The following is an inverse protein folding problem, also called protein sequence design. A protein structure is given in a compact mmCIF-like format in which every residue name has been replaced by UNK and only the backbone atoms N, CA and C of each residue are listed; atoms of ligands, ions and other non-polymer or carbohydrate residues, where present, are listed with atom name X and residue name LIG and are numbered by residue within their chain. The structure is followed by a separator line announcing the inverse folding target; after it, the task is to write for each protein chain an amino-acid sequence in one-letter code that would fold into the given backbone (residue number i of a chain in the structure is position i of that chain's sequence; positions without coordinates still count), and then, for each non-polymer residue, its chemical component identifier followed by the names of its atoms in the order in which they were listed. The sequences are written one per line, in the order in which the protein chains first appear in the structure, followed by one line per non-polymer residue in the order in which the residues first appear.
data_IF_551259209555
#
_entry.id   IF_551259209555
#
_cell.length_a   1.000
_cell.length_b   1.000
_cell.length_c   1.000
_cell.angle_alpha   90.00
_cell.angle_beta   90.00
_cell.angle_gamma   90.00
#
_symmetry.space_group_name_H-M   'P 1'
#
loop_
_entity.id
_entity.type
_entity.pdbx_description
1 polymer ?
#
# COMPACT_ATOMS: atom_id res chain seq x y z
N UNK A 1 12.51 -3.59 12.28
CA UNK A 1 13.14 -2.40 13.43
C UNK A 1 11.41 -2.00 13.95
N UNK A 2 11.24 -1.46 14.90
CA UNK A 2 9.67 -0.73 15.25
C UNK A 2 10.42 0.76 15.46
N UNK A 3 9.81 1.77 14.91
CA UNK A 3 10.24 3.46 15.56
C UNK A 3 8.55 3.77 15.09
N UNK A 4 9.15 4.97 15.77
CA UNK A 4 7.99 5.96 16.26
C UNK A 4 8.20 7.12 15.27
N UNK A 5 9.20 7.16 14.40
CA UNK A 5 9.35 8.57 13.95
C UNK A 5 9.93 8.60 12.31
N UNK A 6 10.18 9.19 11.35
CA UNK A 6 9.69 8.84 10.37
C UNK A 6 11.27 8.82 9.75
N UNK A 7 12.18 9.50 10.69
CA UNK A 7 13.76 9.89 10.06
C UNK A 7 14.56 8.89 9.93
N UNK A 8 14.29 7.32 10.60
CA UNK A 8 15.12 5.76 10.33
C UNK A 8 15.30 5.52 8.66
N UNK A 9 13.05 5.62 8.50
CA UNK A 9 12.97 5.37 7.24
C UNK A 9 13.26 6.21 6.00
N UNK A 10 13.45 7.47 5.93
CA UNK A 10 13.82 8.42 5.24
C UNK A 10 15.40 8.20 5.19
N UNK A 11 16.57 7.95 6.32
CA UNK A 11 17.67 7.41 5.87
C UNK A 11 17.98 6.12 5.25
N UNK A 12 17.13 5.57 5.69
CA UNK A 12 17.18 3.60 4.99
C UNK A 12 16.96 3.98 3.27
N UNK A 13 15.77 4.82 3.17
CA UNK A 13 15.59 5.10 1.14
C UNK A 13 16.49 5.77 1.04
N UNK A 14 17.13 6.94 1.48
CA UNK A 14 18.74 7.88 1.26
C UNK A 14 19.93 6.92 0.79
N UNK A 15 19.72 5.93 1.68
CA UNK A 15 20.71 4.61 1.41
C UNK A 15 20.20 4.01 0.11
N UNK A 16 18.97 3.65 -0.02
CA UNK A 16 18.87 2.49 -0.91
C UNK A 16 19.20 3.29 -2.60
N UNK A 17 18.83 4.59 -2.77
CA UNK A 17 18.52 5.16 -3.84
C UNK A 17 19.73 5.84 -4.10
N UNK A 18 21.23 6.01 -2.92
CA UNK A 18 22.67 6.04 -3.22
C UNK A 18 23.02 4.59 -3.72
N UNK A 19 22.82 4.14 -3.23
CA UNK A 19 23.20 2.83 -3.71
C UNK A 19 22.67 1.91 -5.21
N UNK A 20 21.81 2.80 -5.51
CA UNK A 20 20.98 2.11 -6.92
C UNK A 20 20.70 3.40 -7.83
N UNK A 21 22.08 3.98 -8.29
CA UNK A 21 21.58 4.92 -8.89
C UNK A 21 21.25 4.81 -10.38
N UNK A 22 21.23 3.81 -10.81
CA UNK A 22 20.58 3.55 -12.15
C UNK A 22 19.21 2.83 -12.34
N UNK A 23 19.01 2.29 -11.10
CA UNK A 23 17.68 1.25 -10.66
C UNK A 23 17.13 1.72 -10.10
N UNK A 24 15.66 1.81 -10.28
CA UNK A 24 14.75 2.39 -9.40
C UNK A 24 14.42 1.77 -7.80
N UNK A 25 14.30 2.54 -7.32
CA UNK A 25 13.92 2.12 -5.37
C UNK A 25 12.24 1.54 -5.34
N UNK A 26 11.92 0.07 -5.24
CA UNK A 26 10.51 0.23 -4.89
C UNK A 26 9.85 -0.42 -3.39
N UNK A 27 9.05 0.88 -2.87
CA UNK A 27 9.45 0.33 -1.93
C UNK A 27 7.44 -0.29 -1.39
N UNK A 28 7.24 -0.36 -0.79
CA UNK A 28 5.57 -1.21 0.02
C UNK A 28 5.61 -0.27 1.55
N UNK A 29 4.40 -0.03 1.16
CA UNK A 29 3.79 0.80 2.72
C UNK A 29 2.29 -0.22 3.35
N UNK A 30 2.35 -1.17 3.96
CA UNK A 30 0.96 -1.62 3.96
C UNK A 30 0.73 -1.60 5.66
N UNK A 31 -0.16 -2.25 5.57
CA UNK A 31 -0.64 -1.66 7.30
C UNK A 31 -2.33 -1.76 7.70
N UNK A 32 -2.64 -1.26 8.39
CA UNK A 32 -4.30 -1.49 8.80
C UNK A 32 -4.76 0.10 8.65
N UNK A 33 -5.83 -0.33 8.02
CA UNK A 33 -7.19 0.85 7.81
C UNK A 33 -6.63 1.96 8.91
N UNK A 34 -6.62 3.22 8.77
CA UNK A 34 -6.71 4.86 9.68
C UNK A 34 -5.14 4.60 10.06
N UNK A 35 -4.21 3.58 9.99
CA UNK A 35 -2.75 3.83 10.62
C UNK A 35 -1.72 5.09 9.89
N UNK A 36 -2.73 5.55 8.65
CA UNK A 36 -2.20 7.06 8.17
C UNK A 36 -1.08 6.51 7.19
N UNK A 37 -1.30 5.58 6.03
CA UNK A 37 0.00 5.12 5.27
C UNK A 37 -0.30 6.01 4.39
N UNK A 38 -1.23 6.62 3.53
CA UNK A 38 -1.22 7.78 2.82
C UNK A 38 -0.95 9.17 2.96
N UNK A 39 -0.95 9.36 4.00
CA UNK A 39 -0.32 10.65 4.60
C UNK A 39 1.66 10.22 4.78
N UNK A 40 1.74 9.11 5.55
CA UNK A 40 3.33 8.79 4.97
C UNK A 40 3.77 8.73 3.92
N UNK A 41 3.15 8.22 2.93
CA UNK A 41 3.17 7.90 1.15
C UNK A 41 3.57 9.37 0.98
N UNK A 42 2.47 10.49 1.38
CA UNK A 42 2.50 12.43 1.04
C UNK A 42 3.61 12.77 1.33
N UNK A 43 4.42 12.56 2.76
CA UNK A 43 5.43 12.51 3.24
C UNK A 43 6.63 12.27 2.71
N UNK A 44 6.18 11.13 2.26
CA UNK A 44 7.80 10.63 1.75
C UNK A 44 8.06 11.17 0.05
N UNK A 45 6.81 11.48 -0.91
CA UNK A 45 6.83 12.29 -2.03
C UNK A 45 7.40 13.61 -1.60
N UNK A 46 7.10 14.19 -0.62
CA UNK A 46 7.50 15.99 -0.23
C UNK A 46 8.75 15.86 -0.11
N UNK A 47 9.29 14.61 0.81
CA UNK A 47 10.95 14.23 1.02
C UNK A 47 11.78 14.13 -0.18
N UNK A 48 11.63 13.38 -1.28
CA UNK A 48 11.95 12.58 -2.11
C UNK A 48 10.65 12.96 -3.66
N UNK A 49 10.91 14.48 -4.27
CA UNK A 49 9.96 15.28 -5.00
C UNK A 49 10.26 14.22 -6.85
N UNK A 50 11.24 13.34 -6.86
CA UNK A 50 11.31 12.04 -7.87
C UNK A 50 10.57 11.06 -7.76
N UNK A 51 9.57 11.29 -7.22
CA UNK A 51 8.70 9.71 -6.95
C UNK A 51 7.26 10.09 -7.57
N UNK A 52 6.92 8.47 -7.30
CA UNK A 52 5.61 7.96 -7.90
C UNK A 52 4.84 7.67 -6.69
N UNK A 53 3.76 7.86 -6.04
CA UNK A 53 2.83 7.22 -5.62
C UNK A 53 1.79 6.35 -6.34
N UNK A 54 1.73 4.98 -6.11
CA UNK A 54 0.62 4.36 -6.62
C UNK A 54 -0.30 3.65 -5.32
N UNK A 55 -1.70 3.59 -5.61
CA UNK A 55 -2.50 3.16 -4.40
C UNK A 55 -2.92 2.04 -4.44
N UNK A 56 -3.20 0.64 -3.98
CA UNK A 56 -3.33 -0.74 -3.91
C UNK A 56 -5.19 -0.12 -4.20
N UNK A 57 -5.98 0.78 -3.41
CA UNK A 57 -6.97 1.06 -3.84
C UNK A 57 -7.33 1.04 -4.84
N UNK A 58 -7.06 1.25 -5.98
CA UNK A 58 -7.02 1.23 -7.16
C UNK A 58 -6.91 -0.16 -8.07
N UNK A 59 -6.62 -0.89 -7.24
CA UNK A 59 -6.46 -2.51 -8.27
C UNK A 59 -7.57 -3.54 -6.93
N UNK A 60 -8.72 -3.03 -6.76
CA UNK A 60 -10.00 -3.53 -6.13
C UNK A 60 -10.68 -4.47 -7.78
N UNK A 61 -10.68 -5.43 -7.45
CA UNK A 61 -11.42 -6.32 -8.69
C UNK A 61 -12.95 -5.64 -9.14
N UNK A 62 -13.91 -5.74 -10.26
CA UNK A 62 -14.76 -4.90 -10.48
C UNK A 62 -15.48 -6.71 -9.74
N UNK A 63 -16.76 -5.59 -9.06
CA UNK A 63 -17.93 -6.75 -8.07
C UNK A 63 -18.36 -7.70 -9.01
N UNK A 64 -18.05 -7.95 -10.42
CA UNK A 64 -18.87 -9.18 -11.69
C UNK A 64 -18.04 -9.70 -11.53
N UNK A 65 -16.59 -9.65 -11.61
CA UNK A 65 -15.58 -11.24 -11.37
C UNK A 65 -15.06 -11.37 -9.77
N UNK A 66 -15.43 -10.62 -9.09
CA UNK A 66 -15.22 -11.28 -7.50
C UNK A 66 -15.81 -12.40 -7.35
N UNK A 67 -14.92 -13.49 -6.47
CA UNK A 67 -15.63 -14.52 -5.97
C UNK A 67 -16.29 -14.51 -4.87
N UNK A 68 -17.84 -15.33 -5.05
CA UNK A 68 -18.63 -14.89 -3.97
C UNK A 68 -18.46 -15.06 -2.53
N UNK A 69 -17.45 -15.65 -2.08
CA UNK A 69 -17.17 -15.37 -0.58
C UNK A 69 -15.85 -14.96 -0.55
N UNK A 70 -15.46 -13.19 -1.40
CA UNK A 70 -14.37 -12.57 -1.44
C UNK A 70 -14.05 -12.45 0.17
N UNK A 71 -15.37 -12.00 0.98
CA UNK A 71 -15.25 -11.20 2.29
C UNK A 71 -14.31 -12.25 3.00
N UNK A 72 -14.13 -13.66 2.90
CA UNK A 72 -14.17 -14.40 3.58
C UNK A 72 -12.46 -14.99 3.50
N UNK A 73 -11.93 -14.68 2.51
CA UNK A 73 -10.91 -14.96 1.88
C UNK A 73 -9.69 -13.71 1.90
N UNK A 74 -8.66 -13.57 2.11
CA UNK A 74 -7.52 -12.40 2.39
C UNK A 74 -7.54 -11.98 0.90
N UNK A 75 -7.39 -10.86 0.85
CA UNK A 75 -7.03 -10.59 -0.43
C UNK A 75 -8.01 -10.68 -1.62
N UNK A 76 -9.19 -11.48 -1.53
CA UNK A 76 -10.11 -12.05 -2.77
C UNK A 76 -10.23 -10.65 -3.72
N UNK A 77 -10.57 -9.62 -2.82
CA UNK A 77 -11.32 -8.33 -3.88
C UNK A 77 -10.16 -7.49 -4.54
N UNK A 78 -9.12 -8.23 -4.48
CA UNK A 78 -7.74 -7.21 -5.24
C UNK A 78 -7.36 -7.66 -6.30
N UNK A 79 -6.59 -6.93 -7.24
CA UNK A 79 -6.26 -7.66 -8.57
C UNK A 79 -4.83 -7.40 -8.63
N UNK A 80 -3.87 -8.51 -7.63
CA UNK A 80 -2.67 -8.11 -7.52
C UNK A 80 -1.55 -8.58 -8.85
N UNK A 81 -2.44 -9.36 -9.50
CA UNK A 81 -1.55 -9.64 -11.04
C UNK A 81 -1.83 -8.61 -11.88
N UNK A 82 -2.73 -8.02 -11.94
CA UNK A 82 -3.01 -6.19 -12.29
C UNK A 82 -1.46 -5.48 -11.95
N UNK A 83 -1.69 -5.23 -10.44
CA UNK A 83 -0.38 -4.57 -9.76
C UNK A 83 1.02 -4.83 -9.78
N UNK A 84 1.23 -6.04 -9.52
CA UNK A 84 2.51 -6.84 -10.63
C UNK A 84 2.86 -6.56 -11.83
N UNK A 85 1.66 -6.64 -12.96
CA UNK A 85 2.16 -6.33 -14.05
C UNK A 85 2.15 -5.36 -15.07
N UNK A 86 0.98 -4.51 -14.80
CA UNK A 86 0.80 -3.21 -15.22
C UNK A 86 1.71 -2.25 -13.98
N UNK A 87 2.19 -2.17 -13.16
CA UNK A 87 3.22 -1.36 -12.15
C UNK A 87 4.45 -1.88 -11.71
N UNK A 88 4.41 -2.88 -10.89
CA UNK A 88 5.99 -3.43 -10.72
C UNK A 88 6.67 -3.41 -11.88
N UNK A 89 6.51 -4.25 -12.60
CA UNK A 89 7.10 -5.11 -13.33
C UNK A 89 7.43 -4.20 -14.38
N UNK A 90 7.00 -2.85 -14.91
CA UNK A 90 7.66 -1.87 -15.56
C UNK A 90 8.00 -0.94 -14.75
N UNK A 91 7.59 -0.68 -13.28
CA UNK A 91 8.66 -0.18 -12.44
C UNK A 91 10.02 -0.69 -12.58
N UNK A 92 10.28 -1.86 -11.78
CA UNK A 92 11.27 -2.32 -11.96
C UNK A 92 12.13 -2.28 -12.74
N UNK A 93 12.02 -2.57 -14.16
CA UNK A 93 12.58 -2.17 -15.47
C UNK A 93 13.12 -0.06 -15.80
N UNK A 94 12.68 0.13 -14.78
CA UNK A 94 12.92 1.27 -15.55
C UNK A 94 11.92 1.69 -16.71
N UNK A 95 10.91 1.20 -16.71
CA UNK A 95 10.24 1.24 -17.98
C UNK A 95 9.31 2.81 -17.28
N UNK A 96 7.73 3.28 -18.69
CA UNK A 96 6.67 4.00 -17.73
C UNK A 96 5.56 3.17 -17.67
N UNK A 97 4.67 3.41 -16.65
CA UNK A 97 3.55 2.92 -15.85
C UNK A 97 2.46 2.91 -16.48
N UNK A 98 2.06 1.91 -17.48
CA UNK A 98 0.58 2.44 -17.72
C UNK A 98 -0.33 2.03 -16.26
N UNK A 99 -0.66 3.05 -15.81
CA UNK A 99 -1.41 3.61 -14.54
C UNK A 99 -3.47 3.37 -15.12
N UNK A 100 -4.24 2.28 -14.60
CA UNK A 100 -5.20 2.65 -14.55
C UNK A 100 -6.61 2.34 -13.43
N UNK A 101 -6.65 3.23 -12.77
CA UNK A 101 -7.34 3.05 -11.43
C UNK A 101 -8.71 2.72 -11.70
N UNK A 102 -9.44 1.41 -10.71
CA UNK A 102 -10.72 0.98 -10.61
C UNK A 102 -11.10 1.88 -9.61
N UNK A 103 -12.03 2.68 -10.14
CA UNK A 103 -12.96 3.47 -8.93
C UNK A 103 -14.48 2.63 -8.40
N UNK A 104 -13.99 2.67 -7.69
CA UNK A 104 -15.22 1.25 -6.90
C UNK A 104 -16.18 2.45 -7.14
N UNK A 105 -16.26 3.55 -6.55
CA UNK A 105 -17.79 4.63 -6.70
C UNK A 105 -18.06 4.73 -7.94
N UNK A 106 -17.46 5.04 -8.78
CA UNK A 106 -18.20 5.00 -10.45
C UNK A 106 -18.47 3.25 -11.02
N UNK A 107 -17.84 2.64 -10.38
CA UNK A 107 -18.17 0.85 -10.33
C UNK A 107 -17.40 0.62 -12.24
N UNK A 108 -16.59 1.72 -12.28
CA UNK A 108 -15.38 1.22 -13.56
C UNK A 108 -13.70 1.56 -13.43
N UNK A 109 -12.97 1.28 -14.60
CA UNK A 109 -12.32 2.03 -14.71
C UNK A 109 -12.46 3.22 -15.47
N UNK A 110 -11.21 3.76 -14.70
CA UNK A 110 -10.91 5.49 -14.99
C UNK A 110 -9.85 5.06 -16.13
N UNK A 111 -9.87 6.84 -16.90
CA UNK A 111 -9.08 6.61 -17.83
C UNK A 111 -7.84 6.29 -17.48
N UNK A 112 -6.63 6.22 -18.52
CA UNK A 112 -5.59 5.36 -18.52
C UNK A 112 -4.64 6.65 -18.24
N UNK A 113 -3.34 6.73 -17.16
CA UNK A 113 -2.36 7.52 -17.42
C UNK A 113 -1.50 7.12 -17.43
N UNK A 114 0.00 7.35 -17.54
CA UNK A 114 0.94 7.19 -18.03
C UNK A 114 2.17 7.92 -17.34
N UNK A 115 2.43 7.06 -15.95
CA UNK A 115 3.83 7.55 -15.70
C UNK A 115 5.20 7.85 -16.00
N UNK A 116 5.74 8.59 -16.08
CA UNK A 116 7.37 8.33 -16.77
C UNK A 116 8.05 7.64 -15.64
N UNK A 117 9.11 6.85 -15.81
CA UNK A 117 10.18 6.24 -14.68
C UNK A 117 10.57 7.40 -14.09
N UNK A 118 10.10 6.70 -12.47
CA UNK A 118 11.61 7.90 -11.49
C UNK A 118 12.22 6.92 -10.39
N UNK A 119 13.20 7.51 -9.66
CA UNK A 119 14.06 6.62 -8.63
C UNK A 119 13.39 5.98 -8.15
N UNK A 120 12.34 6.68 -7.19
CA UNK A 120 11.29 6.11 -6.39
C UNK A 120 10.07 5.51 -6.82
N UNK A 121 9.50 4.65 -6.20
CA UNK A 121 7.80 4.29 -6.53
C UNK A 121 7.45 3.93 -4.99
N UNK A 122 6.80 4.13 -4.67
CA UNK A 122 6.19 4.24 -3.35
C UNK A 122 4.51 3.51 -3.79
N UNK A 123 4.43 2.07 -3.31
CA UNK A 123 2.97 1.26 -2.96
C UNK A 123 2.51 1.29 -1.57
N UNK A 124 1.40 2.48 -2.12
CA UNK A 124 0.90 2.08 -0.18
C UNK A 124 -0.63 1.68 -0.47
N UNK A 125 -1.00 1.01 0.74
CA UNK A 125 -2.48 0.44 0.90
C UNK A 125 -2.14 -1.30 1.26
N UNK A 126 -3.04 -1.45 1.64
CA UNK A 126 -3.72 -2.77 2.57
C UNK A 126 -3.53 -3.70 1.37
N UNK A 127 -3.00 -4.55 1.59
CA UNK A 127 -2.55 -6.05 0.79
C UNK A 127 -0.86 -5.52 -0.08
N UNK A 128 -0.03 -4.18 0.29
CA UNK A 128 0.95 -4.35 -0.60
C UNK A 128 2.13 -5.11 -0.95
N UNK A 129 2.28 -5.36 0.71
CA UNK A 129 3.35 -6.41 1.27
C UNK A 129 2.52 -7.60 1.06
N UNK A 130 1.41 -8.05 0.10
CA UNK A 130 1.37 -9.67 -0.18
C UNK A 130 2.84 -10.40 -0.91
N UNK A 131 2.23 -11.99 -0.69
CA UNK A 131 3.93 -12.35 -0.66
C UNK A 131 3.59 -12.29 -2.67
N UNK A 132 2.93 -12.66 -3.07
CA UNK A 132 2.87 -12.52 -4.14
C UNK A 132 3.33 -11.23 -5.11
N UNK A 133 3.89 -10.35 -4.59
CA UNK A 133 4.09 -9.18 -4.82
C UNK A 133 5.70 -8.40 -4.15
N UNK A 134 6.04 -9.42 -2.84
CA UNK A 134 7.21 -9.15 -1.81
C UNK A 134 8.10 -9.41 -2.69
N UNK A 135 8.72 -9.86 -3.65
CA UNK A 135 9.87 -10.21 -4.51
C UNK A 135 10.46 -8.68 -5.36
N UNK A 136 8.81 -8.12 -5.54
CA UNK A 136 9.17 -6.71 -6.54
C UNK A 136 9.83 -5.66 -5.82
N UNK A 137 10.11 -5.24 -3.92
CA UNK A 137 9.99 -4.76 -3.26
C UNK A 137 11.71 -4.63 -2.43
N UNK A 138 12.16 -3.24 -2.91
CA UNK A 138 13.82 -3.19 -1.85
C UNK A 138 13.50 -3.15 -0.41
N UNK A 139 12.34 -2.35 -0.12
CA UNK A 139 11.50 -2.18 1.20
C UNK A 139 10.30 -2.57 1.61
N UNK A 140 10.17 -3.25 2.54
CA UNK A 140 8.88 -3.19 2.76
C UNK A 140 8.34 -2.96 4.41
N UNK A 141 7.58 -1.58 4.60
CA UNK A 141 7.13 -1.32 5.50
C UNK A 141 5.43 -1.53 6.34
N UNK A 142 5.34 -1.26 7.51
CA UNK A 142 4.53 -2.34 7.77
C UNK A 142 4.23 -0.74 8.63
N UNK A 143 2.52 -0.02 8.52
CA UNK A 143 2.38 1.26 9.24
C UNK A 143 1.13 0.80 10.24
N UNK A 144 1.15 0.70 11.46
CA UNK A 144 -0.18 0.74 12.71
C UNK A 144 0.41 1.82 13.77
N UNK A 145 -0.75 1.32 14.59
CA UNK A 145 -1.10 2.34 15.75
C UNK A 145 -2.15 1.62 16.35
N UNK A 146 -2.67 2.24 17.78
CA UNK A 146 -3.25 1.29 18.83
C UNK A 146 -4.53 1.29 18.46
N UNK A 147 -5.56 0.30 18.60
CA UNK A 147 -6.47 0.23 18.13
C UNK A 147 -7.54 1.14 18.24
N UNK A 148 -7.24 1.66 20.12
CA UNK A 148 -8.19 2.97 19.94
C UNK A 148 -7.90 4.26 19.20
N UNK A 149 -6.66 4.51 18.76
CA UNK A 149 -6.14 5.70 17.37
C UNK A 149 -6.57 5.34 16.43
N UNK A 150 -6.73 4.07 16.11
CA UNK A 150 -7.23 3.47 14.70
C UNK A 150 -8.61 3.91 14.49
N UNK A 151 -9.57 3.53 15.29
CA UNK A 151 -10.72 3.83 15.93
C UNK A 151 -10.99 5.23 16.02
N UNK A 152 -10.40 6.03 16.41
CA UNK A 152 -10.63 7.48 16.48
C UNK A 152 -10.45 8.32 15.16
N UNK A 153 -9.56 7.68 14.48
CA UNK A 153 -9.15 8.18 12.93
C UNK A 153 -10.66 8.05 12.23
N UNK A 154 -10.93 6.13 12.32
CA UNK A 154 -12.01 5.58 11.13
C UNK A 154 -12.98 6.52 11.72
N UNK A 155 -13.27 6.72 12.29
CA UNK A 155 -14.47 7.68 13.05
C UNK A 155 -14.49 8.74 12.66
N UNK A 156 -13.71 9.47 12.70
CA UNK A 156 -13.61 10.88 12.23
C UNK A 156 -13.23 11.03 10.87
N UNK A 157 -12.80 10.41 10.22
CA UNK A 157 -13.08 10.45 8.66
C UNK A 157 -14.40 9.85 8.06
N UNK A 158 -14.90 8.51 8.30
CA UNK A 158 -16.36 7.70 7.75
C UNK A 158 -17.16 8.35 8.73
N UNK A 159 -17.38 8.50 9.48
CA UNK A 159 -18.98 8.94 10.23
C UNK A 159 -19.49 7.95 10.36
N UNK A 160 -20.91 7.81 9.96
CA UNK A 160 -21.89 6.99 10.18
C UNK A 160 -21.35 5.53 9.28
N UNK A 161 -20.25 5.65 8.31
CA UNK A 161 -19.64 4.38 7.98
C UNK A 161 -18.59 3.47 8.08
N UNK A 162 -18.52 4.32 9.73
CA UNK A 162 -17.32 3.32 10.25
C UNK A 162 -17.98 1.99 10.80
N UNK A 163 -19.29 1.69 11.07
CA UNK A 163 -19.61 -0.01 11.39
C UNK A 163 -19.45 -0.51 10.06
N UNK A 164 -19.17 -0.37 8.73
CA UNK A 164 -18.58 -0.89 7.35
C UNK A 164 -16.78 -1.67 7.99
N UNK A 165 -16.39 -0.72 8.66
CA UNK A 165 -15.10 -0.60 8.75
C UNK A 165 -14.74 -2.11 9.97
N UNK A 166 -15.28 -1.98 10.93
CA UNK A 166 -15.45 -2.77 12.04
C UNK A 166 -15.90 -4.13 11.85
N UNK A 167 -17.03 -4.17 10.94
CA UNK A 167 -17.86 -5.51 10.54
C UNK A 167 -16.94 -5.79 9.45
N UNK A 168 -16.24 -5.20 8.27
CA UNK A 168 -15.93 -6.04 7.67
C UNK A 168 -14.43 -6.07 6.66
N UNK A 169 -13.76 -4.42 6.77
CA UNK A 169 -12.27 -4.38 6.68
C UNK A 169 -11.33 -4.57 7.88
N UNK A 170 -11.59 -3.99 8.47
CA UNK A 170 -10.66 -4.62 9.62
C UNK A 170 -10.62 -5.88 10.48
N UNK A 171 -11.27 -6.69 10.10
CA UNK A 171 -11.54 -8.32 10.06
C UNK A 171 -10.25 -9.13 9.03
N UNK A 172 -11.03 -8.21 7.98
CA UNK A 172 -10.13 -8.90 6.35
C UNK A 172 -8.68 -8.98 6.73
N UNK A 173 -8.19 -7.49 7.45
CA UNK A 173 -7.16 -7.26 7.01
C UNK A 173 -6.12 -7.87 8.14
N UNK A 174 -6.78 -8.17 8.92
CA UNK A 174 -6.45 -8.40 10.28
C UNK A 174 -6.49 -10.14 10.22
N UNK A 175 -6.74 -11.02 9.22
CA UNK A 175 -7.07 -11.94 8.85
C UNK A 175 -5.99 -11.96 7.59
N UNK A 176 -5.72 -11.04 6.95
CA UNK A 176 -4.45 -11.24 6.17
C UNK A 176 -3.31 -11.54 6.86
N UNK A 177 -3.13 -9.85 7.99
CA UNK A 177 -1.81 -9.66 8.44
C UNK A 177 -1.37 -11.21 8.69
N UNK A 178 -2.51 -11.99 10.02
CA UNK A 178 -2.47 -13.11 10.53
C UNK A 178 -1.79 -13.94 9.34
N UNK A 179 -2.41 -14.44 8.37
CA UNK A 179 -1.86 -16.03 7.55
C UNK A 179 -1.02 -15.33 6.62
N UNK A 180 -0.48 -14.74 6.75
CA UNK A 180 0.78 -14.33 5.98
C UNK A 180 2.06 -13.73 6.23
N UNK A 181 1.42 -13.28 7.72
CA UNK A 181 2.67 -12.79 8.92
C UNK A 181 3.19 -12.04 8.45
N UNK A 182 2.55 -10.60 8.09
CA UNK A 182 2.86 -9.35 7.09
C UNK A 182 3.89 -8.91 8.17
N UNK A 183 3.30 -8.40 9.33
CA UNK A 183 4.86 -7.40 10.32
C UNK A 183 5.43 -8.03 10.26
N UNK A 184 5.78 -9.58 10.08
CA UNK A 184 6.96 -10.41 10.54
C UNK A 184 8.28 -10.59 8.68
N UNK A 185 7.66 -10.59 7.92
CA UNK A 185 7.80 -10.34 6.80
C UNK A 185 8.30 -8.69 6.34
N UNK A 186 8.54 -8.35 6.67
CA UNK A 186 8.17 -6.58 6.65
C UNK A 186 10.22 -5.81 7.25
N UNK A 187 10.86 -4.99 6.88
CA UNK A 187 11.92 -4.43 7.40
C UNK A 187 12.02 -3.52 8.05
N UNK A 188 10.57 -2.57 8.51
CA UNK A 188 10.93 -1.77 9.36
C UNK A 188 9.39 -1.75 9.67
N UNK A 189 8.73 -1.65 10.76
CA UNK A 189 7.56 -1.14 11.57
C UNK A 189 7.39 0.46 12.04
N UNK A 190 6.35 1.13 11.32
CA UNK A 190 6.18 2.53 11.88
C UNK A 190 5.01 2.80 12.71
N UNK A 191 4.80 2.32 14.00
CA UNK A 191 4.19 3.20 14.91
C UNK A 191 4.00 4.46 14.82
N UNK A 192 2.44 4.71 14.50
CA UNK A 192 2.20 6.39 14.38
C UNK A 192 0.78 6.72 15.30
N UNK A 193 1.09 5.80 16.47
CA UNK A 193 0.38 5.97 17.64
C UNK A 193 0.63 7.42 18.48
N UNK A 194 -0.24 8.30 19.07
CA UNK A 194 -0.01 9.63 19.27
C UNK A 194 -0.63 9.73 20.62
#
# INVERSE_FOLDING_TARGET
MISTTLSPLVEKLSTLLSAHPAAPVLVALDGRCGSGKTTLAAQLARQFPQSITVHTDDFYLPPAIRMANWEQIPCANMDLERLRTQVLTPARAGQAIPYRAYSCRAGAYLPEQCFAPQPLVIVEGSYSCHPTLADCYDLKVFVTCSKEEQARRLLAREGERYSGFTARWIPLEEGYFAKFQIEQSVDFILDTTC
#
